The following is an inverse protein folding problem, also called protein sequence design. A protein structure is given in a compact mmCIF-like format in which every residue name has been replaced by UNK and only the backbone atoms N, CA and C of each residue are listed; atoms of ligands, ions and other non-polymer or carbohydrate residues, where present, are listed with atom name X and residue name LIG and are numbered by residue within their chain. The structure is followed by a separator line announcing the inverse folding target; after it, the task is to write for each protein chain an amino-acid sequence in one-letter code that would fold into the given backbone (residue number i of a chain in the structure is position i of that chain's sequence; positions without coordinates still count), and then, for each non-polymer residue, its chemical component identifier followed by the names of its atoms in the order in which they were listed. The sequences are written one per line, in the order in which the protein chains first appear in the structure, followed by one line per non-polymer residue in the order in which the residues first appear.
data_IF_659842636325
#
_entry.id   IF_659842636325
#
_cell.length_a   1.000
_cell.length_b   1.000
_cell.length_c   1.000
_cell.angle_alpha   90.00
_cell.angle_beta   90.00
_cell.angle_gamma   90.00
#
_symmetry.space_group_name_H-M   'P 1'
#
loop_
_entity.id
_entity.type
_entity.pdbx_description
1 polymer ?
#
# COMPACT_ATOMS: atom_id res chain seq x y z
N UNK A 1 -23.28 9.44 11.80
CA UNK A 1 -23.42 10.85 11.52
C UNK A 1 -22.70 11.33 10.55
N UNK A 2 -23.25 11.78 9.36
CA UNK A 2 -22.40 12.27 8.31
C UNK A 2 -21.50 13.71 8.82
N UNK A 3 -20.60 13.69 7.78
CA UNK A 3 -19.46 14.41 8.41
C UNK A 3 -18.85 15.54 7.41
N UNK A 4 -19.08 16.67 7.32
CA UNK A 4 -18.98 17.63 6.18
C UNK A 4 -17.79 18.19 6.33
N UNK A 5 -16.83 17.92 5.24
CA UNK A 5 -15.45 18.57 4.85
C UNK A 5 -15.09 19.83 4.01
N UNK A 6 -14.87 20.54 4.32
CA UNK A 6 -15.15 22.61 3.27
C UNK A 6 -13.99 22.10 3.27
N UNK A 7 -13.15 22.61 1.94
CA UNK A 7 -11.82 22.62 1.44
C UNK A 7 -11.84 23.63 0.81
N UNK A 8 -11.02 25.26 1.32
CA UNK A 8 -10.69 26.45 1.27
C UNK A 8 -9.64 26.93 0.18
N UNK A 9 -9.70 27.51 -0.40
CA UNK A 9 -8.60 28.26 -1.60
C UNK A 9 -7.76 26.83 -2.42
N UNK A 10 -9.15 26.17 -2.73
CA UNK A 10 -8.81 25.40 -3.65
C UNK A 10 -8.08 26.42 -5.21
N UNK A 11 -6.69 26.21 -5.64
CA UNK A 11 -6.70 26.47 -6.68
C UNK A 11 -7.40 26.22 -8.29
N UNK A 12 -8.01 27.06 -9.14
CA UNK A 12 -8.90 26.81 -10.38
C UNK A 12 -8.49 25.81 -11.05
N UNK A 13 -7.23 25.92 -11.51
CA UNK A 13 -6.53 25.05 -12.25
C UNK A 13 -6.50 23.12 -11.38
N UNK A 14 -6.69 23.09 -10.38
CA UNK A 14 -6.66 21.70 -8.98
C UNK A 14 -7.82 21.69 -9.53
N UNK A 15 -9.30 22.36 -8.98
CA UNK A 15 -10.32 22.01 -9.14
C UNK A 15 -10.71 21.79 -10.37
N UNK A 16 -10.66 22.35 -11.20
CA UNK A 16 -11.11 21.34 -12.86
C UNK A 16 -10.19 20.81 -13.09
N UNK A 17 -9.09 20.30 -12.80
CA UNK A 17 -8.62 18.70 -13.20
C UNK A 17 -9.35 17.95 -11.97
N UNK A 18 -9.60 18.15 -11.14
CA UNK A 18 -10.73 17.07 -10.43
C UNK A 18 -11.99 16.95 -11.13
N UNK A 19 -12.63 17.62 -11.38
CA UNK A 19 -14.02 17.75 -12.05
C UNK A 19 -14.00 17.18 -13.16
N UNK A 20 -12.97 17.21 -14.39
CA UNK A 20 -12.49 16.75 -15.40
C UNK A 20 -12.27 15.23 -15.06
N UNK A 21 -11.47 14.58 -14.14
CA UNK A 21 -11.12 13.40 -13.81
C UNK A 21 -12.43 12.46 -12.77
N UNK A 22 -13.86 13.54 -12.30
CA UNK A 22 -14.44 12.70 -11.72
C UNK A 22 -15.48 12.34 -13.16
N UNK A 23 -15.84 13.54 -14.19
CA UNK A 23 -16.50 13.52 -14.97
C UNK A 23 -16.23 12.18 -15.62
N UNK A 24 -14.76 12.15 -15.88
CA UNK A 24 -14.08 11.25 -17.07
C UNK A 24 -14.71 9.48 -16.61
N UNK A 25 -15.17 9.60 -14.75
CA UNK A 25 -15.16 8.11 -13.92
C UNK A 25 -16.70 8.11 -13.75
N UNK A 26 -17.72 8.84 -14.12
CA UNK A 26 -18.82 8.80 -14.43
C UNK A 26 -19.59 9.52 -12.84
N UNK A 27 -18.39 10.12 -12.10
CA UNK A 27 -19.06 10.31 -10.84
C UNK A 27 -19.25 11.87 -10.21
N UNK A 28 -19.85 12.30 -9.45
CA UNK A 28 -20.19 13.83 -9.48
C UNK A 28 -18.57 14.22 -8.59
N UNK A 29 -17.93 15.58 -8.20
CA UNK A 29 -16.66 15.58 -7.78
C UNK A 29 -16.67 15.11 -6.44
N UNK A 30 -17.83 15.14 -5.44
CA UNK A 30 -17.70 15.32 -4.22
C UNK A 30 -17.58 13.62 -4.27
N UNK A 31 -18.12 12.73 -4.62
CA UNK A 31 -18.04 11.30 -4.60
C UNK A 31 -16.42 10.62 -5.04
N UNK A 32 -15.71 11.55 -6.31
CA UNK A 32 -14.88 11.41 -6.34
C UNK A 32 -13.29 11.94 -5.47
N UNK A 33 -13.22 12.81 -4.86
CA UNK A 33 -12.93 13.32 -3.92
C UNK A 33 -12.92 12.44 -2.51
N UNK A 34 -13.83 11.79 -2.52
CA UNK A 34 -14.35 11.47 -0.77
C UNK A 34 -13.68 9.59 -1.47
N UNK A 35 -13.78 9.50 -2.75
CA UNK A 35 -12.99 7.73 -2.81
C UNK A 35 -11.24 8.04 -2.85
N UNK A 36 -11.17 9.53 -3.18
CA UNK A 36 -9.23 9.86 -2.84
C UNK A 36 -9.42 9.82 -1.43
N UNK A 37 -9.93 10.34 -0.99
CA UNK A 37 -9.48 11.20 0.79
C UNK A 37 -9.82 9.18 1.32
N UNK A 38 -10.33 8.58 0.85
CA UNK A 38 -10.95 6.67 1.49
C UNK A 38 -9.45 6.48 1.09
N UNK A 39 -8.82 6.24 -0.35
CA UNK A 39 -7.41 5.67 -0.38
C UNK A 39 -6.84 6.01 -0.08
N UNK A 40 -6.06 7.36 0.21
CA UNK A 40 -5.19 7.92 1.20
C UNK A 40 -5.13 7.23 2.39
N UNK A 41 -6.39 7.35 3.50
CA UNK A 41 -6.37 6.88 4.67
C UNK A 41 -6.30 5.01 4.82
N UNK A 42 -6.78 4.14 3.66
CA UNK A 42 -6.82 3.31 3.62
C UNK A 42 -5.83 2.59 3.87
N UNK A 43 -4.55 3.34 3.92
CA UNK A 43 -3.54 2.23 4.49
C UNK A 43 -2.53 3.28 5.41
N UNK A 44 -2.33 2.22 6.57
CA UNK A 44 -1.41 3.55 6.90
C UNK A 44 0.05 3.94 6.69
N UNK A 45 0.12 5.14 6.84
CA UNK A 45 1.73 6.21 6.33
C UNK A 45 2.56 5.32 7.22
N UNK A 46 3.85 5.41 5.97
CA UNK A 46 5.25 4.80 6.44
C UNK A 46 5.59 5.27 7.72
N UNK A 47 5.17 6.44 8.25
CA UNK A 47 5.72 6.47 9.84
C UNK A 47 4.71 5.86 10.18
N UNK A 48 3.48 6.25 10.45
CA UNK A 48 2.70 4.54 11.26
C UNK A 48 3.65 3.65 11.28
N UNK A 49 3.35 3.41 10.44
CA UNK A 49 3.91 1.65 9.79
C UNK A 49 5.53 1.72 10.70
N UNK A 50 5.91 2.24 10.47
CA UNK A 50 7.56 2.20 11.69
C UNK A 50 7.87 2.67 12.72
N UNK A 51 6.19 4.02 13.47
CA UNK A 51 6.28 3.55 14.98
C UNK A 51 5.72 2.15 14.99
N UNK A 52 5.00 1.30 14.47
CA UNK A 52 4.26 0.23 14.89
C UNK A 52 5.23 -0.78 15.30
N UNK A 53 5.99 -0.81 14.15
CA UNK A 53 7.35 -1.40 13.87
C UNK A 53 8.27 -1.32 15.47
N UNK A 54 8.72 -0.39 15.66
CA UNK A 54 9.48 0.43 16.55
C UNK A 54 8.73 0.20 17.94
N UNK A 55 7.70 0.03 18.25
CA UNK A 55 6.53 0.02 19.43
C UNK A 55 6.40 -1.59 20.22
N UNK A 56 7.11 -2.60 18.66
CA UNK A 56 6.48 -3.85 19.15
C UNK A 56 7.59 -4.56 19.86
N UNK A 57 7.87 -5.96 20.62
CA UNK A 57 8.37 -6.40 21.59
C UNK A 57 9.47 -7.11 20.13
N UNK A 58 10.75 -6.72 20.22
CA UNK A 58 11.71 -7.77 19.27
C UNK A 58 11.73 -9.06 19.64
N UNK A 59 10.98 -10.03 18.41
CA UNK A 59 11.59 -11.54 18.90
C UNK A 59 12.87 -12.06 18.03
N UNK A 60 13.53 -12.60 19.49
CA UNK A 60 14.73 -13.59 19.01
C UNK A 60 14.10 -14.83 18.63
N UNK A 61 14.38 -15.23 16.74
CA UNK A 61 14.40 -16.25 16.30
C UNK A 61 15.97 -17.14 15.73
N UNK A 62 16.25 -18.51 16.35
CA UNK A 62 17.16 -19.36 16.00
C UNK A 62 17.68 -19.27 14.60
N UNK A 63 17.10 -18.59 13.74
CA UNK A 63 16.91 -18.20 12.31
C UNK A 63 17.06 -16.99 11.51
N UNK A 64 17.74 -16.55 10.73
CA UNK A 64 16.96 -15.59 9.83
C UNK A 64 15.89 -15.75 9.02
N UNK A 65 15.17 -14.86 8.52
CA UNK A 65 14.02 -15.28 7.77
C UNK A 65 14.90 -15.22 5.99
N UNK A 66 16.15 -14.40 5.97
CA UNK A 66 17.27 -14.42 4.60
C UNK A 66 17.75 -15.96 4.60
N UNK A 67 17.74 -16.46 5.58
CA UNK A 67 18.57 -17.93 5.75
C UNK A 67 17.39 -19.10 5.32
N UNK A 68 16.69 -18.67 5.93
CA UNK A 68 15.07 -20.02 5.20
C UNK A 68 15.04 -19.61 4.22
N UNK A 69 14.62 -18.75 3.48
CA UNK A 69 14.40 -18.17 2.35
C UNK A 69 15.56 -19.02 1.12
N UNK A 70 16.77 -18.80 1.34
CA UNK A 70 18.17 -18.78 0.99
C UNK A 70 18.11 -20.51 0.86
N UNK A 71 17.70 -21.17 2.12
CA UNK A 71 18.01 -22.55 2.22
C UNK A 71 16.61 -23.43 1.17
N UNK A 72 15.76 -22.68 1.44
CA UNK A 72 14.49 -23.05 0.55
C UNK A 72 14.40 -22.68 -1.17
N UNK A 73 15.48 -21.66 -1.40
CA UNK A 73 15.67 -21.67 -2.81
C UNK A 73 16.47 -22.76 -3.64
N UNK A 74 17.76 -22.73 -2.71
CA UNK A 74 18.98 -24.28 -2.92
C UNK A 74 18.29 -25.22 -2.96
N UNK A 75 17.20 -25.67 -2.70
CA UNK A 75 17.07 -26.53 -2.20
C UNK A 75 15.74 -26.82 -3.84
N UNK A 76 15.12 -25.95 -3.80
CA UNK A 76 14.38 -26.10 -5.23
C UNK A 76 15.04 -25.76 -6.25
N UNK A 77 16.48 -25.35 -6.11
CA UNK A 77 17.03 -25.40 -6.91
C UNK A 77 18.24 -26.43 -7.39
N UNK A 78 18.49 -27.30 -6.26
CA UNK A 78 18.66 -29.18 -6.57
C UNK A 78 17.25 -30.16 -7.24
N UNK A 79 16.17 -29.61 -6.97
CA UNK A 79 15.61 -30.71 -7.11
C UNK A 79 15.39 -30.49 -8.46
N UNK A 80 15.24 -29.48 -9.55
CA UNK A 80 15.80 -28.91 -11.22
C UNK A 80 16.40 -28.98 -11.42
N UNK A 81 17.42 -29.08 -10.59
CA UNK A 81 18.60 -29.48 -11.73
C UNK A 81 18.98 -31.00 -11.55
N UNK A 82 18.50 -31.52 -10.74
CA UNK A 82 18.39 -32.80 -11.51
C UNK A 82 17.65 -33.92 -11.38
N UNK A 83 16.02 -33.11 -12.18
CA UNK A 83 15.51 -33.59 -13.08
C UNK A 83 15.88 -33.40 -14.49
N UNK A 84 16.72 -32.42 -14.76
CA UNK A 84 16.95 -32.01 -15.85
C UNK A 84 18.26 -32.76 -16.98
N UNK A 85 18.69 -33.96 -15.40
CA UNK A 85 20.16 -34.70 -15.58
C UNK A 85 19.50 -36.02 -16.17
N UNK A 86 17.89 -36.41 -15.71
CA UNK A 86 17.76 -37.76 -15.77
C UNK A 86 16.65 -37.66 -17.48
#
# INVERSE_FOLDING_TARGET
MSKMIQVRNVPDALHRELRRRAKARGQTLTAFVEELLEAEVSRPSREEIVRRIESRTPVELPYSSAEIIRREREARERVMRERDRR
#
